data_IF_150519975708
#
_entry.id   IF_150519975708
#
_cell.length_a   1.000
_cell.length_b   1.000
_cell.length_c   1.000
_cell.angle_alpha   90.00
_cell.angle_beta   90.00
_cell.angle_gamma   90.00
#
_symmetry.space_group_name_H-M   'P 1'
#
loop_
_entity.id
_entity.type
_entity.pdbx_description
1 polymer ?
#
# COMPACT_ATOMS: atom_id res chain seq x y z
N UNK A 1 24.76 50.34 27.25
CA UNK A 1 24.64 50.01 28.37
C UNK A 1 23.66 48.51 29.05
N UNK A 2 24.43 48.34 29.96
CA UNK A 2 24.19 46.80 30.60
C UNK A 2 23.08 45.80 30.09
N UNK A 3 24.35 44.62 30.21
CA UNK A 3 23.81 43.48 30.59
C UNK A 3 23.08 42.58 31.42
N UNK A 4 22.14 42.02 31.58
CA UNK A 4 21.66 41.48 32.65
C UNK A 4 21.40 40.03 32.71
N UNK A 5 22.35 38.98 33.11
CA UNK A 5 22.21 37.84 32.82
C UNK A 5 21.85 36.93 33.84
N UNK A 6 20.73 36.24 33.94
CA UNK A 6 19.93 35.31 35.19
C UNK A 6 20.41 34.03 34.75
N UNK A 7 20.73 33.57 35.60
CA UNK A 7 20.90 31.91 35.88
C UNK A 7 19.92 31.48 36.42
N UNK A 8 19.81 30.30 35.75
CA UNK A 8 18.79 29.49 36.53
C UNK A 8 19.46 27.79 37.01
N UNK A 9 19.65 27.61 37.95
CA UNK A 9 20.58 26.23 38.33
C UNK A 9 19.23 25.59 38.69
N UNK A 10 18.80 24.64 37.84
CA UNK A 10 17.83 23.61 38.51
C UNK A 10 18.36 22.11 38.61
N UNK A 11 18.07 21.59 40.04
CA UNK A 11 18.74 20.18 40.46
C UNK A 11 18.15 18.82 39.95
N UNK A 12 19.44 18.04 40.14
CA UNK A 12 19.36 16.64 39.27
C UNK A 12 19.19 16.38 40.54
N UNK A 13 17.35 15.07 40.70
CA UNK A 13 17.51 14.36 41.39
C UNK A 13 17.86 12.77 40.61
N UNK A 14 18.77 12.39 41.34
CA UNK A 14 19.03 11.02 41.32
C UNK A 14 18.05 9.98 41.94
N UNK A 15 17.49 9.39 41.53
CA UNK A 15 16.23 8.34 42.14
C UNK A 15 17.01 6.85 42.09
N UNK A 16 17.77 6.45 43.08
CA UNK A 16 18.13 4.21 42.81
C UNK A 16 17.18 3.76 43.11
N UNK A 17 17.16 2.60 41.84
CA UNK A 17 16.26 1.55 41.93
C UNK A 17 16.99 0.66 42.76
N UNK A 18 16.47 -0.06 43.98
CA UNK A 18 17.16 -1.50 44.50
C UNK A 18 16.87 -2.99 43.36
N UNK A 19 17.16 -3.68 43.33
CA UNK A 19 17.08 -5.25 42.39
C UNK A 19 17.04 -5.55 43.92
N UNK A 20 15.72 -6.16 43.39
CA UNK A 20 14.72 -7.11 44.53
C UNK A 20 15.26 -9.29 43.61
N UNK A 21 15.99 -9.60 44.09
CA UNK A 21 15.71 -11.02 43.34
C UNK A 21 14.47 -11.82 43.91
N UNK A 22 14.01 -12.40 42.89
CA UNK A 22 12.42 -13.21 43.17
C UNK A 22 12.55 -14.46 42.38
N UNK A 23 13.36 -15.37 42.92
CA UNK A 23 13.62 -16.96 43.14
C UNK A 23 12.37 -17.65 42.14
N UNK A 24 12.48 -18.33 41.25
CA UNK A 24 11.38 -19.17 40.38
C UNK A 24 11.50 -20.51 40.46
N UNK A 25 10.66 -21.11 41.73
CA UNK A 25 10.10 -22.60 41.97
C UNK A 25 10.49 -23.18 40.43
N UNK A 26 10.61 -24.64 40.02
CA UNK A 26 10.28 -25.31 39.36
C UNK A 26 9.00 -26.20 39.41
N UNK A 27 8.44 -26.37 38.69
CA UNK A 27 7.02 -27.50 39.29
C UNK A 27 7.59 -28.83 38.29
N UNK A 28 7.63 -29.98 38.65
CA UNK A 28 7.30 -30.98 38.21
C UNK A 28 6.78 -31.94 36.60
N UNK A 29 7.25 -32.60 36.04
CA UNK A 29 6.67 -33.25 34.83
C UNK A 29 5.83 -33.97 35.71
N UNK A 30 4.77 -34.76 35.03
CA UNK A 30 3.81 -36.31 34.95
C UNK A 30 4.59 -37.28 34.55
N UNK A 31 4.67 -38.10 34.51
CA UNK A 31 5.49 -39.89 34.84
C UNK A 31 4.02 -40.08 33.53
N UNK A 32 4.82 -41.29 32.35
CA UNK A 32 4.09 -42.27 31.71
C UNK A 32 3.22 -43.32 32.80
N UNK A 33 2.15 -43.27 32.34
CA UNK A 33 1.81 -45.01 32.38
C UNK A 33 0.93 -45.50 30.67
N UNK A 34 1.31 -46.24 30.35
CA UNK A 34 0.88 -47.82 29.80
C UNK A 34 -0.18 -47.91 28.82
N UNK A 35 0.50 -48.60 27.68
CA UNK A 35 -0.42 -49.18 27.13
C UNK A 35 -1.58 -49.86 27.22
N UNK A 36 -3.12 -49.96 26.28
CA UNK A 36 -3.67 -51.28 25.68
C UNK A 36 -4.48 -51.15 24.63
N UNK A 37 -3.77 -51.65 23.76
CA UNK A 37 -4.79 -52.32 22.66
C UNK A 37 -6.44 -52.98 22.77
N UNK A 38 -6.55 -51.91 21.07
CA UNK A 38 -7.85 -52.50 20.90
C UNK A 38 -7.77 -52.47 19.33
N UNK A 39 -8.43 -53.33 18.49
CA UNK A 39 -8.23 -53.07 17.12
C UNK A 39 -10.02 -52.74 16.94
N UNK A 40 -10.17 -51.73 16.39
CA UNK A 40 -11.25 -51.56 15.41
C UNK A 40 -11.61 -51.14 14.19
N UNK A 41 -12.13 -51.50 13.15
CA UNK A 41 -12.55 -51.66 11.67
C UNK A 41 -12.59 -50.22 11.57
N UNK A 42 -11.33 -49.94 10.55
CA UNK A 42 -11.47 -48.26 9.40
C UNK A 42 -12.86 -48.24 8.64
N UNK A 43 -14.03 -47.98 9.05
CA UNK A 43 -14.88 -47.06 7.57
C UNK A 43 -14.07 -46.18 7.13
N UNK A 44 -13.29 -46.10 5.75
CA UNK A 44 -12.80 -45.18 5.45
C UNK A 44 -13.98 -44.34 5.17
N UNK A 45 -14.60 -43.29 5.61
CA UNK A 45 -14.16 -41.86 4.36
C UNK A 45 -13.42 -41.10 4.30
N UNK A 46 -13.64 -41.45 2.55
CA UNK A 46 -13.03 -40.74 1.83
C UNK A 46 -13.81 -39.00 1.92
N UNK A 47 -12.93 -38.44 3.07
CA UNK A 47 -12.76 -36.65 3.18
C UNK A 47 -12.27 -36.46 1.34
N UNK A 48 -14.00 -35.98 0.84
CA UNK A 48 -13.12 -35.22 -0.66
C UNK A 48 -12.62 -33.63 -0.14
N UNK A 49 -11.21 -33.57 0.28
CA UNK A 49 -10.41 -32.40 0.49
C UNK A 49 -10.93 -31.62 -0.88
N UNK A 50 -11.68 -30.39 -0.53
CA UNK A 50 -11.71 -29.67 -1.71
C UNK A 50 -10.26 -29.10 -1.67
N UNK A 51 -9.60 -28.71 -2.76
CA UNK A 51 -8.85 -27.98 -2.53
C UNK A 51 -9.21 -26.57 -2.36
N UNK A 52 -9.00 -25.86 -0.60
CA UNK A 52 -9.28 -24.29 -0.39
C UNK A 52 -7.90 -23.57 -1.58
N UNK A 53 -8.82 -23.08 -2.57
CA UNK A 53 -7.88 -22.15 -3.34
C UNK A 53 -7.14 -21.21 -2.50
N UNK A 54 -5.71 -21.38 -2.85
CA UNK A 54 -5.07 -20.03 -2.02
C UNK A 54 -5.35 -18.92 -2.85
N UNK A 55 -5.48 -17.42 -1.91
CA UNK A 55 -5.77 -16.54 -2.21
C UNK A 55 -4.65 -15.95 -3.09
N UNK A 56 -5.01 -15.44 -4.02
CA UNK A 56 -3.21 -14.40 -4.89
C UNK A 56 -2.70 -13.53 -4.30
N UNK A 57 -1.63 -14.05 -4.42
CA UNK A 57 -0.38 -12.96 -3.94
C UNK A 57 -0.29 -11.41 -4.21
N UNK A 58 -0.24 -10.32 -3.64
CA UNK A 58 0.57 -9.14 -4.09
C UNK A 58 2.20 -8.87 -3.06
N UNK A 59 2.37 -8.22 -3.89
CA UNK A 59 3.88 -7.76 -4.06
C UNK A 59 3.83 -6.02 -3.43
N UNK A 60 4.01 -5.99 -1.93
CA UNK A 60 4.00 -4.67 -1.74
C UNK A 60 5.25 -3.63 -1.62
N UNK A 61 5.72 -3.02 -2.51
CA UNK A 61 7.23 -2.29 -2.26
C UNK A 61 7.02 -0.94 -1.85
N UNK A 62 8.07 -0.75 -0.35
CA UNK A 62 8.01 0.37 -0.11
C UNK A 62 9.67 1.00 -0.09
N UNK A 63 10.16 0.54 -0.99
CA UNK A 63 11.87 0.72 -0.74
C UNK A 63 11.73 2.76 -0.97
N UNK A 64 12.60 3.54 -0.29
CA UNK A 64 12.44 5.18 -0.97
C UNK A 64 14.37 5.33 -1.14
N UNK A 65 14.60 6.07 -1.38
CA UNK A 65 15.83 6.75 -2.04
C UNK A 65 15.99 8.04 -1.89
N UNK A 66 14.50 8.64 -2.00
CA UNK A 66 14.00 10.35 -1.16
C UNK A 66 13.67 10.31 0.20
N UNK A 67 12.38 11.02 -0.07
CA UNK A 67 11.26 11.47 1.18
C UNK A 67 11.23 9.69 1.79
N UNK A 68 11.36 9.26 3.17
CA UNK A 68 10.49 8.66 3.60
C UNK A 68 9.28 8.80 4.67
N UNK A 69 8.12 8.30 4.06
CA UNK A 69 6.87 8.96 4.49
C UNK A 69 6.52 7.54 5.91
N UNK A 70 6.32 8.35 6.65
CA UNK A 70 6.32 7.89 8.07
C UNK A 70 5.08 7.06 8.50
N UNK A 71 3.82 7.31 7.19
CA UNK A 71 2.61 5.98 7.43
C UNK A 71 2.65 4.89 6.47
N UNK A 72 3.92 4.84 6.14
CA UNK A 72 4.31 3.00 5.32
C UNK A 72 3.63 2.14 6.63
N UNK A 73 4.50 2.27 7.42
CA UNK A 73 3.91 0.92 8.03
C UNK A 73 2.08 1.46 8.40
N UNK A 74 1.13 1.90 8.36
CA UNK A 74 0.36 2.15 8.71
C UNK A 74 -0.68 1.38 7.19
N UNK A 75 0.13 2.00 5.96
CA UNK A 75 -0.72 1.36 4.64
C UNK A 75 -0.33 0.14 5.03
N UNK A 76 0.98 -0.43 5.21
CA UNK A 76 1.24 -1.89 5.01
C UNK A 76 -0.04 -3.04 6.20
N UNK A 77 0.33 -2.62 7.37
CA UNK A 77 -1.09 -2.31 8.24
C UNK A 77 -2.55 -2.91 7.45
N UNK A 78 -3.27 -1.44 6.98
CA UNK A 78 -3.74 -1.39 5.72
C UNK A 78 -4.28 -2.30 4.71
N UNK A 79 -3.22 -2.65 4.19
CA UNK A 79 -3.41 -3.45 2.99
C UNK A 79 -3.51 -4.92 3.51
N UNK A 80 -2.86 -5.45 4.54
CA UNK A 80 -3.05 -6.59 4.98
C UNK A 80 -4.73 -6.64 5.56
N UNK A 81 -5.02 -5.92 6.05
CA UNK A 81 -6.26 -5.95 6.53
C UNK A 81 -7.86 -5.81 5.63
N UNK A 82 -7.49 -5.49 4.35
CA UNK A 82 -8.81 -4.75 3.42
C UNK A 82 -8.27 -6.11 2.57
N UNK A 83 -6.98 -7.13 2.49
CA UNK A 83 -7.06 -8.09 2.27
C UNK A 83 -6.86 -9.33 2.54
N UNK A 84 -7.69 -9.33 3.65
CA UNK A 84 -8.00 -10.72 5.17
C UNK A 84 -8.57 -11.77 3.99
N UNK A 85 -9.45 -11.76 3.03
CA UNK A 85 -10.03 -12.25 3.09
C UNK A 85 -10.46 -12.53 0.83
N UNK A 86 -9.55 -11.94 0.32
CA UNK A 86 -9.26 -11.70 -1.48
C UNK A 86 -8.10 -11.73 -1.23
N UNK A 87 -7.10 -11.32 -1.19
CA UNK A 87 -5.35 -11.21 -1.54
C UNK A 87 -4.86 -11.36 -0.04
N UNK A 88 -3.50 -11.68 -0.18
CA UNK A 88 -2.50 -12.10 0.63
C UNK A 88 -1.51 -11.16 0.44
N UNK A 89 -0.65 -10.18 1.72
CA UNK A 89 0.22 -9.53 1.44
C UNK A 89 1.75 -9.81 1.65
N UNK A 90 2.43 -9.86 0.69
CA UNK A 90 3.99 -10.05 0.62
C UNK A 90 4.65 -8.13 0.67
N UNK A 91 5.29 -8.03 1.74
CA UNK A 91 5.70 -6.72 1.38
C UNK A 91 7.35 -6.97 1.51
N UNK A 92 7.92 -6.10 1.24
CA UNK A 92 9.48 -5.68 0.83
C UNK A 92 10.40 -4.51 0.28
N UNK A 93 11.15 -4.26 1.09
CA UNK A 93 11.92 -2.86 0.68
C UNK A 93 12.86 -3.40 -0.24
N UNK A 94 13.40 -4.79 -0.34
CA UNK A 94 14.58 -5.14 -1.48
C UNK A 94 13.78 -4.83 -2.52
N UNK A 95 14.98 -4.54 -3.61
CA UNK A 95 14.47 -4.37 -4.78
C UNK A 95 14.99 -5.91 -5.96
N UNK A 96 15.83 -6.33 -5.03
CA UNK A 96 16.34 -7.95 -5.41
C UNK A 96 14.58 -8.51 -5.99
N UNK A 97 14.17 -8.32 -5.24
CA UNK A 97 12.64 -9.15 -5.58
C UNK A 97 12.29 -8.65 -6.54
N UNK A 98 12.83 -7.79 -7.53
CA UNK A 98 12.15 -7.47 -8.84
C UNK A 98 12.85 -8.47 -10.09
N UNK A 99 12.44 -9.69 -9.84
CA UNK A 99 13.33 -10.36 -10.82
C UNK A 99 11.61 -11.44 -11.54
N UNK A 100 12.41 -11.92 -12.83
CA UNK A 100 11.31 -12.32 -13.46
C UNK A 100 10.29 -13.43 -13.20
N UNK A 101 10.92 -14.35 -12.62
CA UNK A 101 10.72 -15.71 -12.01
C UNK A 101 10.07 -14.98 -10.64
N UNK A 102 10.43 -14.08 -9.88
CA UNK A 102 9.57 -13.75 -8.68
C UNK A 102 8.33 -13.15 -8.47
N UNK A 103 8.69 -12.46 -10.28
CA UNK A 103 6.61 -11.40 -10.00
C UNK A 103 6.27 -12.18 -10.70
N UNK A 104 7.00 -13.27 -11.22
CA UNK A 104 5.47 -14.46 -11.82
C UNK A 104 4.41 -14.85 -10.49
N UNK A 105 4.77 -14.81 -9.32
CA UNK A 105 3.85 -14.83 -8.34
C UNK A 105 2.90 -14.01 -7.41
N UNK A 106 3.04 -12.98 -8.38
CA UNK A 106 1.70 -11.95 -7.57
C UNK A 106 0.80 -11.22 -9.12
N UNK A 107 -0.15 -11.39 -8.57
CA UNK A 107 -1.23 -10.66 -9.62
C UNK A 107 -0.82 -9.11 -9.20
N UNK A 108 -0.66 -8.24 -8.92
CA UNK A 108 -0.12 -7.06 -8.20
C UNK A 108 1.32 -6.61 -7.40
N UNK A 109 1.51 -5.90 -8.26
CA UNK A 109 2.55 -5.15 -7.82
C UNK A 109 2.81 -3.66 -6.95
N UNK A 110 2.19 -3.55 -5.66
CA UNK A 110 2.10 -2.12 -4.77
C UNK A 110 3.35 -1.03 -5.21
N UNK A 111 3.23 -0.04 -5.59
CA UNK A 111 4.34 0.74 -5.11
C UNK A 111 3.44 1.53 -3.59
N UNK A 112 3.52 1.55 -2.48
CA UNK A 112 3.20 1.92 -1.52
C UNK A 112 4.32 3.15 -1.15
N UNK A 113 3.65 4.57 -1.27
CA UNK A 113 4.63 5.70 -0.73
C UNK A 113 5.85 5.48 -1.01
N UNK A 114 6.54 4.86 -2.31
CA UNK A 114 8.04 4.89 -2.39
C UNK A 114 8.33 6.25 -3.21
N UNK A 115 10.19 6.42 -3.26
CA UNK A 115 10.63 7.78 -3.76
C UNK A 115 12.23 7.45 -4.04
N UNK A 116 11.99 8.98 -5.29
CA UNK A 116 13.20 8.12 -5.59
C UNK A 116 13.23 7.00 -7.09
N UNK A 117 14.81 6.69 -7.47
CA UNK A 117 15.04 5.67 -8.02
C UNK A 117 15.34 4.46 -7.36
N UNK A 118 14.59 3.76 -7.20
CA UNK A 118 14.50 2.58 -6.65
C UNK A 118 14.51 0.87 -7.35
N UNK A 119 15.05 0.93 -8.47
CA UNK A 119 14.94 0.38 -9.28
C UNK A 119 16.00 0.26 -10.35
N UNK A 120 17.12 -0.63 -10.36
CA UNK A 120 18.28 -1.07 -11.40
C UNK A 120 17.50 -1.22 -13.03
N UNK A 121 18.57 -1.25 -13.84
CA UNK A 121 18.18 -1.38 -15.30
C UNK A 121 17.83 -3.13 -15.58
N UNK A 122 18.15 -4.10 -14.84
CA UNK A 122 17.84 -5.35 -14.89
C UNK A 122 16.23 -5.49 -14.25
N UNK A 123 15.99 -4.58 -12.87
CA UNK A 123 15.17 -4.48 -12.09
C UNK A 123 14.15 -3.91 -13.06
N UNK A 124 14.45 -2.87 -13.74
CA UNK A 124 13.36 -2.44 -14.54
C UNK A 124 12.40 -3.32 -15.47
N UNK A 125 13.73 -3.89 -16.56
CA UNK A 125 13.07 -4.81 -17.56
C UNK A 125 12.51 -5.72 -17.19
N UNK A 126 12.93 -6.70 -15.72
CA UNK A 126 11.97 -7.63 -14.90
C UNK A 126 10.88 -7.12 -15.48
N UNK A 127 9.94 -6.22 -14.55
CA UNK A 127 9.15 -4.84 -14.04
C UNK A 127 8.05 -5.17 -15.20
N UNK A 128 9.07 -4.43 -16.21
CA UNK A 128 8.24 -4.35 -17.98
C UNK A 128 7.75 -5.26 -18.61
N UNK A 129 8.48 -6.27 -18.06
CA UNK A 129 8.17 -7.88 -18.67
C UNK A 129 6.58 -8.29 -17.80
N UNK A 130 6.65 -7.91 -16.69
CA UNK A 130 5.72 -8.09 -15.52
C UNK A 130 4.55 -7.75 -16.55
N UNK A 131 4.70 -6.13 -16.45
CA UNK A 131 3.13 -5.87 -17.22
C UNK A 131 2.70 -6.04 -18.34
N UNK A 132 3.67 -6.60 -19.36
CA UNK A 132 3.33 -7.03 -20.54
C UNK A 132 3.27 -8.58 -20.74
N UNK A 133 3.22 -9.02 -19.41
CA UNK A 133 2.68 -10.37 -19.42
C UNK A 133 1.20 -10.10 -18.55
N UNK A 134 0.77 -9.10 -18.53
CA UNK A 134 -0.72 -9.10 -17.88
C UNK A 134 -0.69 -8.85 -16.72
N UNK A 135 0.48 -8.55 -15.91
CA UNK A 135 0.90 -8.15 -14.07
C UNK A 135 -0.03 -6.93 -13.97
N UNK A 136 -0.65 -6.54 -12.44
CA UNK A 136 -1.19 -5.63 -11.89
C UNK A 136 -0.23 -4.48 -11.12
N UNK A 137 -0.65 -2.77 -11.47
CA UNK A 137 0.45 -2.15 -10.81
C UNK A 137 -0.45 -1.39 -9.89
N UNK A 138 -0.29 -0.78 -8.64
CA UNK A 138 -0.88 -0.38 -7.92
C UNK A 138 -0.40 1.05 -7.36
N UNK A 139 -0.34 2.03 -7.65
CA UNK A 139 0.43 3.35 -7.28
C UNK A 139 -0.10 3.90 -5.64
N UNK A 140 0.28 3.77 -5.17
CA UNK A 140 -0.58 4.81 -3.83
C UNK A 140 0.36 5.66 -3.80
N UNK A 141 0.09 7.21 -3.23
CA UNK A 141 0.61 8.14 -2.54
C UNK A 141 2.06 9.01 -3.76
N UNK A 142 3.05 8.80 -2.53
CA UNK A 142 4.44 8.95 -3.46
C UNK A 142 5.08 7.83 -4.22
N UNK A 143 4.37 6.92 -4.66
CA UNK A 143 4.59 6.33 -5.83
C UNK A 143 4.82 6.83 -7.27
N UNK A 144 3.94 8.17 -7.63
CA UNK A 144 4.34 9.40 -8.14
C UNK A 144 5.88 10.22 -8.63
N UNK A 145 6.19 9.79 -7.19
CA UNK A 145 7.95 10.49 -7.11
C UNK A 145 8.71 9.80 -6.78
N UNK A 146 8.38 8.42 -8.08
CA UNK A 146 9.60 7.93 -8.36
C UNK A 146 9.80 7.44 -9.78
N UNK A 147 11.13 6.88 -9.97
CA UNK A 147 11.57 6.74 -11.53
C UNK A 147 11.76 7.49 -12.40
N UNK A 148 12.03 8.84 -11.75
CA UNK A 148 11.97 10.11 -12.91
C UNK A 148 12.79 10.18 -13.97
N UNK A 149 13.68 8.99 -14.12
CA UNK A 149 14.72 8.88 -15.10
C UNK A 149 14.33 7.68 -15.87
N UNK A 150 13.22 6.96 -16.33
CA UNK A 150 12.48 5.83 -16.78
C UNK A 150 11.15 6.33 -16.98
N UNK A 151 10.88 7.17 -18.39
CA UNK A 151 9.96 7.60 -19.06
C UNK A 151 8.85 5.92 -19.03
N UNK A 152 9.14 5.30 -19.28
CA UNK A 152 8.38 4.17 -18.86
C UNK A 152 7.66 3.69 -18.20
N UNK A 153 7.64 4.16 -16.70
CA UNK A 153 7.67 4.04 -15.21
C UNK A 153 6.54 5.03 -15.42
N UNK A 154 7.23 6.45 -15.41
CA UNK A 154 5.99 7.80 -15.86
C UNK A 154 4.65 7.76 -16.68
N UNK A 155 5.16 6.87 -17.67
CA UNK A 155 3.46 6.17 -18.74
C UNK A 155 2.69 5.46 -17.84
N UNK A 156 3.43 4.76 -17.10
CA UNK A 156 2.77 3.42 -16.11
C UNK A 156 2.44 4.17 -15.22
N UNK A 157 2.44 5.05 -13.98
CA UNK A 157 1.72 5.44 -13.18
C UNK A 157 1.08 6.52 -13.39
N UNK A 158 0.97 7.40 -14.51
CA UNK A 158 0.16 8.24 -15.56
C UNK A 158 0.83 9.67 -15.43
N UNK A 159 1.29 10.03 -14.32
CA UNK A 159 1.75 10.98 -13.81
C UNK A 159 2.75 11.16 -13.23
N UNK A 160 4.04 11.96 -13.02
CA UNK A 160 4.35 12.29 -12.32
C UNK A 160 4.20 13.41 -10.98
N UNK A 161 4.81 13.26 -10.12
CA UNK A 161 4.67 14.38 -9.07
C UNK A 161 5.65 15.44 -9.32
N UNK A 162 5.08 16.38 -9.16
CA UNK A 162 5.94 17.96 -9.67
C UNK A 162 5.82 18.60 -7.65
N UNK A 163 4.92 18.73 -7.33
CA UNK A 163 5.15 19.44 -5.61
C UNK A 163 3.10 18.87 -5.09
N UNK A 164 3.25 19.64 -3.76
CA UNK A 164 2.05 19.56 -2.88
C UNK A 164 1.92 20.52 -2.26
N UNK A 165 0.49 20.38 -1.68
CA UNK A 165 0.10 21.30 -0.01
C UNK A 165 0.16 20.85 0.60
N UNK A 166 0.69 21.74 2.02
CA UNK A 166 0.43 21.37 3.37
C UNK A 166 -0.63 20.36 3.17
N UNK A 167 -1.09 19.72 4.44
CA UNK A 167 -1.91 18.88 4.89
C UNK A 167 -3.22 19.45 4.96
N UNK A 168 -4.34 19.51 4.57
CA UNK A 168 -5.38 20.55 4.29
C UNK A 168 -6.32 20.20 4.09
N UNK A 169 -7.89 20.15 4.69
CA UNK A 169 -8.89 20.33 4.57
C UNK A 169 -9.34 20.37 2.76
N UNK A 170 -9.99 19.49 1.86
CA UNK A 170 -10.12 19.49 0.62
C UNK A 170 -11.32 18.72 0.15
N UNK A 171 -11.86 19.26 -0.85
CA UNK A 171 -13.07 18.21 -1.12
C UNK A 171 -12.99 17.39 -2.13
N UNK A 172 -13.16 16.36 -2.43
CA UNK A 172 -12.51 15.50 -3.17
C UNK A 172 -14.40 15.36 -3.77
N UNK A 173 -13.83 14.92 -5.05
CA UNK A 173 -15.53 14.59 -6.41
C UNK A 173 -14.88 12.89 -6.39
N UNK A 174 -16.10 12.57 -6.61
CA UNK A 174 -16.31 10.99 -7.49
C UNK A 174 -16.66 11.64 -8.94
N UNK A 175 -15.73 11.40 -9.65
CA UNK A 175 -15.75 11.21 -10.95
C UNK A 175 -16.50 10.26 -11.63
N UNK A 176 -15.65 9.07 -11.85
CA UNK A 176 -15.96 7.68 -12.08
C UNK A 176 -17.33 6.87 -11.15
N UNK A 177 -18.74 6.91 -11.40
CA UNK A 177 -19.53 6.14 -10.43
C UNK A 177 -19.43 4.70 -10.76
N UNK A 178 -19.27 4.27 -11.75
CA UNK A 178 -18.99 2.56 -12.38
C UNK A 178 -18.11 1.79 -12.08
N UNK A 179 -16.41 2.46 -11.81
CA UNK A 179 -15.43 1.68 -10.90
C UNK A 179 -15.57 1.18 -10.09
N UNK A 180 -14.85 -0.33 -10.06
CA UNK A 180 -15.28 -0.66 -8.64
C UNK A 180 -14.31 -0.39 -7.24
N UNK A 181 -13.55 0.76 -7.67
CA UNK A 181 -13.00 1.23 -6.95
C UNK A 181 -13.44 2.40 -6.14
N UNK A 182 -14.82 3.12 -6.66
CA UNK A 182 -15.48 4.45 -6.61
C UNK A 182 -17.47 3.98 -6.60
N UNK A 183 -17.55 3.02 -6.83
CA UNK A 183 -18.85 2.56 -7.12
C UNK A 183 -19.61 2.78 -5.44
N UNK A 184 -19.05 2.65 -4.54
CA UNK A 184 -19.51 2.80 -3.47
C UNK A 184 -19.03 4.45 -3.02
N UNK A 185 -18.69 5.02 -3.36
CA UNK A 185 -18.34 6.32 -2.89
C UNK A 185 -19.68 7.63 -2.61
N UNK A 186 -19.28 8.25 -1.97
CA UNK A 186 -20.29 9.79 -2.14
C UNK A 186 -20.09 10.29 -3.33
N UNK A 187 -20.63 11.12 -3.80
CA UNK A 187 -20.20 11.68 -4.87
C UNK A 187 -19.56 13.04 -4.87
N UNK A 188 -19.48 13.38 -3.27
CA UNK A 188 -18.51 14.66 -2.85
C UNK A 188 -18.68 14.38 -1.41
N UNK A 189 -16.85 14.06 -0.81
CA UNK A 189 -16.75 14.37 0.37
C UNK A 189 -15.74 15.39 0.89
N UNK A 190 -15.17 15.52 2.19
CA UNK A 190 -13.96 16.56 2.35
C UNK A 190 -13.63 15.41 3.24
N UNK A 191 -11.64 16.04 3.09
CA UNK A 191 -10.97 15.10 4.03
C UNK A 191 -10.01 15.80 3.78
N UNK A 192 -8.89 15.73 5.02
CA UNK A 192 -7.41 16.00 5.05
C UNK A 192 -6.42 15.36 4.66
N UNK A 193 -5.68 15.67 3.67
CA UNK A 193 -4.59 15.18 3.22
C UNK A 193 -3.63 15.75 2.57
N UNK A 194 -2.46 15.46 2.07
CA UNK A 194 -1.93 16.37 1.49
C UNK A 194 -1.60 16.24 -0.49
N UNK A 195 -2.30 17.43 -1.08
CA UNK A 195 -2.90 17.51 -1.68
C UNK A 195 -1.47 17.22 -3.55
N UNK A 196 -1.27 16.29 -3.96
CA UNK A 196 -0.10 16.59 -4.93
C UNK A 196 -0.69 17.41 -6.29
N UNK A 197 0.10 17.95 -6.99
CA UNK A 197 0.22 18.48 -8.19
C UNK A 197 1.20 17.54 -9.37
N UNK A 198 0.70 17.59 -10.25
CA UNK A 198 1.67 16.75 -11.20
C UNK A 198 2.19 17.52 -12.42
N UNK A 199 3.44 17.10 -12.96
CA UNK A 199 4.19 17.90 -13.96
C UNK A 199 3.38 17.86 -14.87
N UNK A 200 2.26 16.66 -15.55
CA UNK A 200 1.71 16.73 -16.39
C UNK A 200 0.00 16.35 -15.56
N UNK A 201 -1.26 17.12 -16.49
CA UNK A 201 -2.49 16.62 -16.44
C UNK A 201 -2.66 15.11 -16.56
N UNK A 202 -3.27 13.90 -15.93
CA UNK A 202 -2.76 12.72 -16.83
C UNK A 202 -4.14 12.24 -17.88
N UNK A 203 -5.22 13.31 -17.81
CA UNK A 203 -6.41 13.26 -17.91
C UNK A 203 -6.97 12.49 -19.22
N UNK A 204 -5.69 13.07 -19.98
CA UNK A 204 -5.23 12.39 -21.54
C UNK A 204 -5.33 10.62 -22.12
N UNK A 205 -4.77 10.33 -21.08
CA UNK A 205 -3.91 9.01 -21.59
C UNK A 205 -4.25 7.72 -20.56
N UNK A 206 -4.75 8.41 -19.35
CA UNK A 206 -6.11 7.38 -18.23
C UNK A 206 -7.68 7.45 -18.27
N UNK A 207 -8.15 7.04 -17.50
CA UNK A 207 -9.48 7.03 -17.18
C UNK A 207 -9.58 7.76 -15.52
N UNK A 208 -9.90 9.15 -15.49
CA UNK A 208 -9.96 9.54 -14.06
C UNK A 208 -11.16 9.35 -13.25
N UNK A 209 -10.63 8.80 -11.70
CA UNK A 209 -11.60 8.53 -11.13
C UNK A 209 -12.40 9.05 -9.94
N UNK A 210 -11.19 9.93 -9.81
CA UNK A 210 -11.11 11.04 -8.26
C UNK A 210 -10.61 12.21 -8.75
N UNK A 211 -11.73 13.25 -8.45
CA UNK A 211 -10.66 14.85 -8.70
C UNK A 211 -10.56 15.51 -7.01
N UNK A 212 -9.80 16.14 -6.60
CA UNK A 212 -9.44 17.21 -5.61
C UNK A 212 -10.15 18.86 -6.26
N UNK A 213 -11.11 19.67 -5.79
CA UNK A 213 -11.34 21.23 -5.47
C UNK A 213 -10.50 21.80 -5.66
N UNK A 214 -9.95 21.91 -6.75
CA UNK A 214 -8.76 23.27 -7.02
C UNK A 214 -9.13 24.52 -6.09
N UNK A 215 -10.05 25.18 -6.17
CA UNK A 215 -10.31 25.92 -5.11
C UNK A 215 -9.96 26.15 -3.43
N UNK A 216 -10.23 24.89 -3.23
CA UNK A 216 -10.54 24.14 -1.46
C UNK A 216 -8.36 24.68 -1.81
N UNK A 217 -7.34 24.25 -2.39
CA UNK A 217 -6.26 24.41 -2.21
C UNK A 217 -5.56 25.51 -1.95
N UNK A 218 -6.39 26.58 -2.04
CA UNK A 218 -6.10 28.15 -1.79
C UNK A 218 -5.48 28.52 -2.89
N UNK A 219 -5.47 28.50 -4.57
CA UNK A 219 -5.27 28.58 -5.44
C UNK A 219 -5.82 27.45 -6.81
N UNK A 220 -5.35 27.66 -7.87
CA UNK A 220 -5.40 27.29 -9.09
C UNK A 220 -4.41 26.62 -9.32
N UNK A 221 -4.42 24.82 -9.06
CA UNK A 221 -2.91 24.70 -9.14
C UNK A 221 -3.16 23.88 -10.76
N UNK A 222 -4.12 23.10 -11.01
CA UNK A 222 -4.27 22.43 -12.26
C UNK A 222 -4.99 22.88 -13.37
N UNK A 223 -5.21 24.11 -13.15
CA UNK A 223 -5.98 24.72 -14.00
C UNK A 223 -7.57 24.35 -14.20
N UNK A 224 -8.09 24.16 -12.92
CA UNK A 224 -9.39 23.93 -12.45
C UNK A 224 -9.67 22.42 -12.76
N UNK A 225 -8.61 21.29 -13.42
CA UNK A 225 -9.03 20.27 -13.81
C UNK A 225 -7.61 19.51 -12.92
N UNK A 226 -8.05 18.85 -11.46
CA UNK A 226 -7.21 18.19 -10.41
C UNK A 226 -7.32 16.84 -10.47
N UNK A 227 -7.53 15.69 -11.31
CA UNK A 227 -7.10 14.40 -11.04
C UNK A 227 -6.35 13.80 -9.73
N UNK A 228 -6.73 13.15 -9.12
CA UNK A 228 -6.14 12.94 -7.79
C UNK A 228 -6.08 11.17 -8.27
N UNK A 229 -6.72 10.28 -8.59
CA UNK A 229 -7.04 8.73 -8.75
C UNK A 229 -7.17 8.59 -9.76
N UNK A 230 -6.23 7.68 -11.02
CA UNK A 230 -6.80 7.31 -12.19
C UNK A 230 -6.49 6.06 -12.36
N UNK A 231 -7.05 5.06 -13.57
CA UNK A 231 -6.58 4.06 -14.04
C UNK A 231 -6.42 3.71 -15.51
N UNK A 232 -6.05 2.78 -15.82
CA UNK A 232 -5.78 2.39 -17.55
C UNK A 232 -5.34 1.01 -17.96
N UNK A 233 -5.47 0.72 -18.83
CA UNK A 233 -4.95 -0.37 -19.24
C UNK A 233 -3.22 0.28 -20.32
N UNK A 234 -2.31 -0.91 -19.71
CA UNK A 234 -0.92 0.09 -19.95
C UNK A 234 -0.26 -1.33 -20.40
N UNK A 235 -0.19 -1.44 -21.79
CA UNK A 235 0.74 -2.61 -22.49
C UNK A 235 0.81 -4.06 -22.31
N UNK A 236 -0.76 -4.46 -21.85
CA UNK A 236 -1.43 -6.09 -21.47
C UNK A 236 -1.23 -6.44 -20.09
N UNK A 237 -0.82 -4.91 -19.17
CA UNK A 237 -1.46 -5.38 -17.82
C UNK A 237 -1.90 -4.16 -17.56
N UNK A 238 -2.66 -3.42 -16.26
CA UNK A 238 -3.68 -2.32 -15.66
C UNK A 238 -2.65 -1.54 -14.41
N UNK A 239 -2.78 -0.72 -15.06
CA UNK A 239 -2.31 0.56 -14.04
C UNK A 239 -3.37 1.27 -12.86
N UNK A 240 -3.07 1.21 -12.08
CA UNK A 240 -4.16 2.26 -10.90
C UNK A 240 -3.49 2.72 -10.23
N UNK A 241 -3.69 3.73 -9.82
CA UNK A 241 -3.20 5.19 -8.60
C UNK A 241 -3.97 6.14 -8.07
N UNK A 242 -3.58 6.20 -6.77
CA UNK A 242 -4.36 7.20 -6.20
C UNK A 242 -3.12 8.22 -5.50
N UNK A 243 -3.17 9.49 -5.39
CA UNK A 243 -2.25 10.51 -4.91
C UNK A 243 -3.01 10.75 -3.52
N UNK A 244 -3.99 10.23 -2.50
CA UNK A 244 -4.32 10.26 -1.34
C UNK A 244 -3.28 9.08 -0.56
N UNK A 245 -4.00 9.37 0.99
CA UNK A 245 -2.69 8.64 1.83
C UNK A 245 -1.34 9.23 2.30
N UNK A 246 -1.44 10.58 2.57
CA UNK A 246 -0.28 11.25 3.04
C UNK A 246 0.08 10.62 4.50
N UNK A 247 -1.47 10.95 5.42
CA UNK A 247 -1.52 10.95 6.66
C UNK A 247 -2.24 9.09 6.94
N UNK A 248 -1.33 9.27 7.93
CA UNK A 248 -1.69 8.19 8.94
C UNK A 248 -3.29 7.74 8.85
N UNK A 249 -4.15 9.00 9.20
CA UNK A 249 -5.42 8.99 9.35
C UNK A 249 -6.31 7.82 8.27
N UNK A 250 -5.63 9.13 6.83
CA UNK A 250 -6.27 7.96 5.63
C UNK A 250 -6.30 6.31 5.73
N UNK A 251 -5.59 5.69 5.84
CA UNK A 251 -5.56 4.21 6.00
C UNK A 251 -6.55 3.69 7.23
N UNK A 252 -7.33 4.58 8.41
CA UNK A 252 -8.19 4.18 8.88
C UNK A 252 -9.41 4.79 8.59
N UNK A 253 -9.83 5.55 7.10
CA UNK A 253 -10.57 5.77 6.77
C UNK A 253 -11.11 4.80 5.34
N UNK A 254 -12.82 4.47 6.43
CA UNK A 254 -12.97 3.39 5.17
C UNK A 254 -13.60 3.77 3.79
N UNK A 255 -13.77 4.76 3.65
CA UNK A 255 -13.56 5.15 2.25
C UNK A 255 -12.96 5.36 1.47
N UNK A 256 -11.41 5.30 1.90
CA UNK A 256 -10.10 5.43 1.26
C UNK A 256 -9.55 3.58 1.09
N UNK A 257 -9.95 3.24 2.23
CA UNK A 257 -9.76 1.67 2.44
C UNK A 257 -10.67 0.69 1.18
N UNK A 258 -11.91 1.20 0.66
CA UNK A 258 -12.32 0.72 -0.71
C UNK A 258 -11.73 0.88 -1.52
N UNK A 259 -11.74 1.83 -1.69
CA UNK A 259 -10.97 3.01 -2.45
C UNK A 259 -9.42 1.95 -2.81
N UNK A 260 -8.62 1.93 -2.25
CA UNK A 260 -7.84 0.83 -2.58
C UNK A 260 -7.90 -0.19 -2.94
N UNK A 261 -8.87 -0.71 -1.84
CA UNK A 261 -8.97 -2.53 -2.14
C UNK A 261 -9.41 -2.79 -3.44
N UNK A 262 -10.96 -2.02 -4.08
CA UNK A 262 -11.28 -1.72 -5.15
C UNK A 262 -10.50 -1.91 -6.48
N UNK A 263 -9.08 -0.67 -6.31
CA UNK A 263 -7.98 -0.32 -7.45
C UNK A 263 -7.23 -1.87 -7.64
N UNK A 264 -6.97 -2.43 -6.28
CA UNK A 264 -6.18 -3.84 -6.45
C UNK A 264 -6.62 -4.92 -6.94
N UNK A 265 -8.25 -4.43 -6.75
CA UNK A 265 -9.33 -6.30 -7.05
C UNK A 265 -8.67 -5.84 -8.62
N UNK A 266 -9.15 -4.45 -8.91
CA UNK A 266 -9.19 -4.33 -10.10
C UNK A 266 -8.28 -4.51 -11.30
N UNK A 267 -7.01 -4.19 -10.95
CA UNK A 267 -5.61 -4.25 -11.09
C UNK A 267 -4.55 -6.02 -11.31
N UNK A 268 -5.91 -6.85 -9.98
CA UNK A 268 -5.96 -8.44 -10.40
C UNK A 268 -6.09 -9.01 -11.53
N UNK A 269 -7.19 -8.05 -12.51
CA UNK A 269 -7.28 -8.61 -13.54
C UNK A 269 -8.10 -10.23 -13.33
N UNK A 270 -7.26 -11.20 -14.22
CA UNK A 270 -7.58 -12.47 -14.80
C UNK A 270 -7.03 -13.44 -13.93
N UNK A 271 -6.00 -12.35 -13.26
CA UNK A 271 -4.75 -13.55 -11.71
C UNK A 271 -6.05 -14.29 -11.13
N UNK A 272 -6.79 -13.23 -10.71
CA UNK A 272 -7.69 -13.06 -9.37
C UNK A 272 -8.74 -14.71 -9.78
N UNK A 273 -9.00 -15.25 -10.98
CA UNK A 273 -9.79 -16.53 -11.34
C UNK A 273 -9.00 -17.50 -11.83
N UNK A 274 -7.54 -17.69 -11.83
CA UNK A 274 -6.60 -18.47 -11.39
C UNK A 274 -6.54 -19.49 -10.50
N UNK A 275 -6.76 -18.66 -9.10
CA UNK A 275 -6.65 -19.33 -7.90
C UNK A 275 -7.56 -19.65 -7.58
N UNK A 276 -8.48 -20.34 -8.36
CA UNK A 276 -9.63 -20.73 -8.35
C UNK A 276 -9.95 -22.29 -9.33
N UNK A 277 -8.57 -22.44 -10.00
CA UNK A 277 -8.96 -23.45 -10.92
C UNK A 277 -7.85 -24.50 -10.17
#
# INVERSE_FOLDING_TARGET
MTIILKHFLGRVAVVLFLLGCANTQQAPEPKNADATTNAKTEVGTKSSGGAQSELPHILVFTKTMAFRHKNIPDGIHALRDIGKSVFVVDQTEDAGAFTTENLKRFCVVVFLSTTGNVLNTEQQKAFEQYIHSGGGFVGIHAASDTEYDWPWYGQLVGAWFKDHTKVILATVRREDTTHISTVEFPDAWKREDEWYRFRTNPRKNVRVLVTVNDQDLGEVTMNGDHPISWMHEFEGGRAWYTAMGHTKESFFEEDFRKHVRGGIVWAMGTCANSANK
#
